data_IF_757560494421
#
_entry.id   IF_757560494421
#
_cell.length_a   1.000
_cell.length_b   1.000
_cell.length_c   1.000
_cell.angle_alpha   90.00
_cell.angle_beta   90.00
_cell.angle_gamma   90.00
#
_symmetry.space_group_name_H-M   'P 1'
#
loop_
_entity.id
_entity.type
_entity.pdbx_description
1 polymer ?
#
# COMPACT_ATOMS: atom_id res chain seq x y z
N UNK A 1 2.00 9.60 16.89
CA UNK A 1 1.45 9.36 15.45
C UNK A 1 1.43 10.56 14.79
N UNK A 2 1.42 10.60 13.71
CA UNK A 2 1.97 11.71 12.82
C UNK A 2 0.44 11.71 11.83
N UNK A 3 -0.57 12.60 11.85
CA UNK A 3 -1.73 12.79 10.91
C UNK A 3 -1.30 14.44 9.69
N UNK A 4 -1.71 13.19 8.60
CA UNK A 4 -1.64 13.85 6.98
C UNK A 4 -3.48 14.76 6.96
N UNK A 5 -3.27 15.47 6.09
CA UNK A 5 -4.48 16.05 6.11
C UNK A 5 -4.60 16.56 4.82
N UNK A 6 -5.67 15.87 3.43
CA UNK A 6 -5.14 16.34 2.26
C UNK A 6 -7.03 16.55 1.96
N UNK A 7 -6.92 17.42 0.78
CA UNK A 7 -8.72 17.60 0.21
C UNK A 7 -8.18 16.83 -1.25
N UNK A 8 -9.28 15.97 -1.29
CA UNK A 8 -9.12 15.22 -2.87
C UNK A 8 -10.41 15.79 -3.81
N UNK A 9 -9.75 16.11 -5.07
CA UNK A 9 -10.93 16.62 -5.82
C UNK A 9 -12.30 15.61 -5.92
N UNK A 10 -13.40 15.98 -5.94
CA UNK A 10 -14.46 15.51 -5.69
C UNK A 10 -14.71 14.04 -6.94
N UNK A 11 -14.01 14.14 -8.06
CA UNK A 11 -13.77 12.69 -8.94
C UNK A 11 -13.20 11.77 -8.09
N UNK A 12 -11.82 11.85 -7.47
CA UNK A 12 -10.86 11.31 -6.49
C UNK A 12 -11.88 10.14 -5.73
N UNK A 13 -11.77 9.06 -5.89
CA UNK A 13 -12.39 7.85 -4.96
C UNK A 13 -11.31 7.72 -3.59
N UNK A 14 -11.90 8.32 -2.75
CA UNK A 14 -11.08 8.01 -1.15
C UNK A 14 -10.40 6.85 -0.74
N UNK A 15 -11.21 5.90 -1.35
CA UNK A 15 -10.89 4.24 -1.05
C UNK A 15 -9.37 3.83 -1.64
N UNK A 16 -9.44 4.38 -3.06
CA UNK A 16 -8.37 4.06 -3.86
C UNK A 16 -6.93 5.08 -3.91
N UNK A 17 -7.32 6.74 -3.60
CA UNK A 17 -6.78 7.10 -3.10
C UNK A 17 -5.66 6.85 -1.78
N UNK A 18 -6.27 6.31 -0.58
CA UNK A 18 -5.90 5.58 0.48
C UNK A 18 -4.85 3.92 -0.28
N UNK A 19 -5.78 3.59 -0.68
CA UNK A 19 -5.01 2.16 -1.16
C UNK A 19 -3.94 2.73 -1.74
N UNK A 20 -3.73 3.40 -2.93
CA UNK A 20 -2.59 4.33 -3.41
C UNK A 20 -1.09 4.49 -2.55
N UNK A 21 -1.66 5.19 -1.25
CA UNK A 21 -0.83 5.69 -0.07
C UNK A 21 -0.43 4.64 0.72
N UNK A 22 -1.15 3.64 0.86
CA UNK A 22 -0.77 2.37 2.11
C UNK A 22 0.46 1.28 1.05
N UNK A 23 0.04 1.48 -0.21
CA UNK A 23 0.88 0.46 -1.45
C UNK A 23 2.24 1.10 -1.28
N UNK A 24 2.00 2.89 -1.46
CA UNK A 24 3.47 3.28 -1.38
C UNK A 24 4.23 2.81 -0.41
N UNK A 25 3.83 3.01 0.71
CA UNK A 25 4.43 2.89 2.43
C UNK A 25 4.75 1.67 2.57
N UNK A 26 3.89 0.46 1.83
CA UNK A 26 3.93 -1.11 2.17
C UNK A 26 4.87 -1.30 0.80
N UNK A 27 5.51 -1.18 0.25
CA UNK A 27 6.37 -1.40 -0.59
C UNK A 27 8.04 -0.93 0.00
N UNK A 28 7.86 0.18 0.52
CA UNK A 28 9.24 0.90 1.09
C UNK A 28 9.31 0.36 2.34
N UNK A 29 8.58 -0.52 3.02
CA UNK A 29 8.44 -1.62 3.57
C UNK A 29 8.57 -0.91 5.06
N UNK A 30 7.45 0.63 5.38
CA UNK A 30 7.83 1.41 6.10
C UNK A 30 6.66 0.82 6.81
N UNK A 31 5.31 0.33 6.52
CA UNK A 31 4.21 -0.31 7.32
C UNK A 31 4.24 -1.66 6.66
N UNK A 32 3.43 -2.43 7.82
CA UNK A 32 3.29 -3.84 7.49
C UNK A 32 1.68 -4.01 6.79
N UNK A 33 1.90 -5.09 6.04
CA UNK A 33 0.30 -5.82 5.26
C UNK A 33 -0.66 -5.62 6.32
N UNK A 34 -0.78 -5.42 7.70
CA UNK A 34 -1.46 -5.26 8.50
C UNK A 34 -2.10 -3.69 8.97
N UNK A 35 -0.54 -3.15 8.98
CA UNK A 35 -0.84 -1.56 9.34
C UNK A 35 -1.44 -0.66 7.78
N UNK A 36 -1.24 -1.41 6.44
CA UNK A 36 -1.79 -0.61 5.43
C UNK A 36 -2.95 -1.03 5.49
N UNK A 37 -3.44 -2.18 5.72
CA UNK A 37 -4.95 -2.83 5.72
C UNK A 37 -5.77 -1.55 6.50
N UNK A 38 -5.45 -1.45 7.98
CA UNK A 38 -6.25 -0.92 8.76
C UNK A 38 -6.19 0.75 8.45
N UNK A 39 -5.11 1.25 8.09
CA UNK A 39 -4.66 2.47 6.82
C UNK A 39 -6.17 2.97 6.27
N UNK A 40 -6.47 1.52 5.30
CA UNK A 40 -7.49 1.78 4.46
C UNK A 40 -8.61 1.17 5.00
N UNK A 41 -8.73 0.58 5.89
CA UNK A 41 -9.79 0.29 6.02
C UNK A 41 -10.39 -0.81 6.12
N UNK A 42 -9.62 -1.86 5.78
CA UNK A 42 -10.15 -3.14 5.17
C UNK A 42 -9.34 -4.23 5.48
N UNK A 43 -9.59 -5.24 5.61
CA UNK A 43 -9.24 -7.04 6.69
C UNK A 43 -7.38 -7.05 5.62
N UNK A 44 -6.41 -7.30 6.40
CA UNK A 44 -5.58 -7.95 6.04
C UNK A 44 -5.26 -8.46 4.87
N UNK A 45 -6.43 -9.59 4.69
CA UNK A 45 -6.28 -10.42 3.26
C UNK A 45 -7.03 -9.50 2.24
N UNK A 46 -7.56 -9.07 2.33
CA UNK A 46 -7.42 -7.57 1.35
C UNK A 46 -7.17 -7.14 0.67
N UNK A 47 -6.32 -6.37 1.28
CA UNK A 47 -5.22 -5.87 1.50
C UNK A 47 -4.18 -6.57 -0.14
N UNK A 48 -3.75 -7.93 0.87
CA UNK A 48 -2.48 -8.61 -0.09
C UNK A 48 -3.47 -8.90 -1.37
N UNK A 49 -4.55 -9.38 -1.19
CA UNK A 49 -4.82 -9.58 -2.38
C UNK A 49 -5.11 -8.60 -3.90
N UNK A 50 -5.44 -7.47 -3.48
CA UNK A 50 -5.78 -6.11 -3.82
C UNK A 50 -4.39 -5.28 -4.01
N UNK A 51 -3.22 -5.26 -3.34
CA UNK A 51 -1.83 -4.61 -3.37
C UNK A 51 -1.28 -4.37 -4.82
N UNK A 52 -1.03 -5.64 -4.97
CA UNK A 52 -0.51 -5.94 -6.24
C UNK A 52 -1.32 -5.12 -7.49
N UNK A 53 -2.51 -4.93 -7.44
CA UNK A 53 -2.77 -3.90 -8.28
C UNK A 53 -2.39 -2.31 -8.93
N UNK A 54 -1.61 -1.51 -7.66
CA UNK A 54 -0.75 -0.60 -7.49
C UNK A 54 0.44 -0.88 -7.73
N UNK A 55 0.71 -2.19 -8.26
CA UNK A 55 2.28 -2.65 -8.50
C UNK A 55 3.41 -2.83 -7.65
N UNK A 56 2.77 -2.81 -6.53
CA UNK A 56 3.66 -3.78 -5.48
C UNK A 56 4.00 -4.56 -5.34
N UNK A 57 4.92 -5.57 -5.47
CA UNK A 57 5.25 -7.17 -4.71
C UNK A 57 4.54 -7.58 -3.26
N UNK A 58 3.72 -8.77 -3.33
CA UNK A 58 3.74 -8.74 -2.19
C UNK A 58 4.79 -9.83 -1.06
N UNK A 59 5.40 -9.89 -1.89
CA UNK A 59 6.57 -11.10 -1.24
C UNK A 59 7.98 -10.25 -0.79
N UNK A 60 7.60 -8.35 -1.34
CA UNK A 60 8.69 -7.61 -0.72
C UNK A 60 10.17 -7.71 -1.30
N UNK A 61 10.03 -9.21 -2.75
CA UNK A 61 11.67 -9.18 -3.64
C UNK A 61 12.10 -7.94 -4.14
N UNK A 62 12.78 -6.93 -3.48
CA UNK A 62 13.58 -6.36 -3.89
C UNK A 62 14.34 -6.54 -5.36
N UNK A 63 14.76 -5.80 -6.37
CA UNK A 63 15.33 -5.92 -7.79
C UNK A 63 16.46 -6.64 -7.20
N UNK A 64 16.80 -6.75 -6.23
CA UNK A 64 18.84 -7.13 -5.41
C UNK A 64 18.43 -8.99 -5.17
N UNK A 65 17.05 -8.88 -4.86
CA UNK A 65 16.85 -10.63 -4.47
C UNK A 65 16.97 -11.43 -6.38
N UNK A 66 16.94 -11.01 -6.92
CA UNK A 66 17.21 -11.32 -8.42
C UNK A 66 18.14 -11.58 -8.79
N UNK A 67 19.50 -10.97 -8.14
CA UNK A 67 21.14 -10.79 -9.02
C UNK A 67 21.08 -12.39 -8.53
N UNK A 68 20.99 -12.79 -9.59
CA UNK A 68 21.78 -14.38 -10.12
C UNK A 68 23.04 -14.25 -10.53
N UNK A 69 23.87 -14.84 -9.62
CA UNK A 69 25.19 -14.92 -9.54
C UNK A 69 25.55 -16.28 -10.61
#
# INVERSE_FOLDING_TARGET
>A
MKTLTIELPDEVNEKEAKMAMAAALFDKGIVSSGQAATFVGISRREFLETVGQYGVSIFGETEEDFQVE
#
